data_IF_563819382675
#
_entry.id   IF_563819382675
#
_cell.length_a   1.000
_cell.length_b   1.000
_cell.length_c   1.000
_cell.angle_alpha   90.00
_cell.angle_beta   90.00
_cell.angle_gamma   90.00
#
_symmetry.space_group_name_H-M   'P 1'
#
loop_
_entity.id
_entity.type
_entity.pdbx_description
1 polymer ?
#
# COMPACT_ATOMS: atom_id res chain seq x y z
N UNK A 1 1.22 12.15 -5.81
CA UNK A 1 2.04 11.44 -4.93
C UNK A 1 3.01 12.07 -4.12
N UNK A 2 3.82 13.00 -4.91
CA UNK A 2 4.48 14.18 -3.63
C UNK A 2 3.20 15.24 -2.79
N UNK A 3 2.18 14.86 -3.37
CA UNK A 3 1.16 15.35 -1.66
C UNK A 3 0.98 14.81 -1.03
N UNK A 4 0.98 13.70 -0.76
CA UNK A 4 0.57 12.43 0.22
C UNK A 4 2.03 12.87 1.05
N UNK A 5 3.09 12.97 1.22
CA UNK A 5 4.05 13.17 1.94
C UNK A 5 4.23 14.68 2.48
N UNK A 6 3.72 15.36 1.97
CA UNK A 6 3.87 16.78 2.42
C UNK A 6 2.50 17.00 3.34
N UNK A 7 1.07 16.60 3.39
CA UNK A 7 -0.24 16.16 4.04
C UNK A 7 0.46 16.11 5.19
N UNK A 8 1.19 15.26 5.73
CA UNK A 8 2.04 14.32 6.83
C UNK A 8 2.83 15.31 7.56
N UNK A 9 2.89 16.90 7.59
CA UNK A 9 3.40 17.61 7.92
C UNK A 9 2.60 18.61 8.97
N UNK A 10 1.68 18.83 8.31
CA UNK A 10 0.69 20.25 8.56
C UNK A 10 0.07 19.92 9.55
N UNK A 11 -0.69 18.43 9.58
CA UNK A 11 -1.75 18.05 10.66
C UNK A 11 -0.72 17.67 12.19
N UNK A 12 0.52 17.60 12.18
CA UNK A 12 1.20 16.98 12.77
C UNK A 12 2.07 18.53 14.18
N UNK A 13 0.99 19.79 14.06
CA UNK A 13 0.96 20.91 15.02
C UNK A 13 0.55 20.47 16.33
N UNK A 14 0.24 19.18 16.72
CA UNK A 14 -0.87 18.72 17.60
C UNK A 14 0.18 17.96 18.51
N UNK A 15 1.15 18.53 19.45
CA UNK A 15 1.78 18.18 20.29
C UNK A 15 2.00 17.02 21.30
N UNK A 16 0.97 15.88 20.97
CA UNK A 16 0.68 14.47 21.33
C UNK A 16 1.59 13.28 20.37
N UNK A 17 1.85 13.11 19.25
CA UNK A 17 2.31 11.99 18.63
C UNK A 17 3.64 11.92 18.21
N UNK A 18 4.35 11.54 18.84
CA UNK A 18 5.97 11.48 18.60
C UNK A 18 6.05 10.72 17.18
N UNK A 19 7.01 11.36 16.13
CA UNK A 19 7.37 11.21 15.25
C UNK A 19 7.43 9.46 14.60
N UNK A 20 8.21 8.47 15.99
CA UNK A 20 7.80 7.35 15.75
C UNK A 20 6.26 6.91 15.42
N UNK A 21 5.47 7.50 16.52
CA UNK A 21 4.14 6.71 16.10
C UNK A 21 3.62 7.15 14.32
N UNK A 22 3.88 8.62 14.11
CA UNK A 22 3.63 8.85 12.86
C UNK A 22 4.29 7.77 12.14
N UNK A 23 5.11 7.59 12.06
CA UNK A 23 5.83 6.27 10.98
C UNK A 23 5.11 5.12 11.00
N UNK A 24 4.81 4.10 12.02
CA UNK A 24 3.71 3.18 11.88
C UNK A 24 2.61 3.80 11.60
N UNK A 25 1.65 5.05 11.15
CA UNK A 25 0.35 5.27 11.10
C UNK A 25 0.01 5.26 9.86
N UNK A 26 1.73 6.09 9.23
CA UNK A 26 1.96 5.72 7.75
C UNK A 26 1.74 4.61 6.87
N UNK A 27 2.52 3.95 7.52
CA UNK A 27 2.77 2.45 7.39
C UNK A 27 1.16 1.38 6.65
N UNK A 28 0.32 1.94 7.82
CA UNK A 28 -0.93 1.27 7.83
C UNK A 28 -1.48 1.80 6.85
N UNK A 29 -1.26 3.43 6.60
CA UNK A 29 -2.20 4.36 5.60
C UNK A 29 -2.34 3.84 4.49
N UNK A 30 -0.34 3.43 3.74
CA UNK A 30 0.14 2.98 2.91
C UNK A 30 -0.66 1.65 2.42
N UNK A 31 -0.34 0.93 2.99
CA UNK A 31 -1.30 -0.61 2.67
C UNK A 31 -2.93 -0.71 2.56
N UNK A 32 -3.62 0.15 3.32
CA UNK A 32 -4.54 0.27 3.32
C UNK A 32 -5.30 0.98 1.82
N UNK A 33 -4.54 1.79 1.48
CA UNK A 33 -4.40 2.88 -0.03
C UNK A 33 -4.17 1.76 -1.23
N UNK A 34 -3.22 0.56 -0.76
CA UNK A 34 -2.92 0.13 -1.91
C UNK A 34 -4.00 -1.37 -2.01
N UNK A 35 -4.98 -1.25 -1.31
CA UNK A 35 -6.01 -2.50 -0.98
C UNK A 35 -7.36 -1.73 -1.50
N UNK A 36 -7.26 -0.08 -1.42
CA UNK A 36 -8.31 0.38 -2.17
C UNK A 36 -7.87 0.65 -3.61
N UNK A 37 -6.63 0.81 -3.85
CA UNK A 37 -6.56 1.08 -5.12
C UNK A 37 -6.81 -0.43 -5.75
N UNK A 38 -6.86 -1.66 -5.52
CA UNK A 38 -6.48 -3.15 -6.25
C UNK A 38 -8.31 -3.06 -6.04
N UNK A 39 -8.97 -2.69 -5.27
CA UNK A 39 -10.96 -2.82 -5.40
C UNK A 39 -10.86 -1.81 -6.45
N UNK A 40 -10.21 -0.57 -6.45
CA UNK A 40 -11.01 0.63 -7.36
C UNK A 40 -10.80 -0.23 -9.17
N UNK A 41 -9.53 -1.14 -9.07
CA UNK A 41 -9.44 -1.64 -10.85
C UNK A 41 -9.53 -2.99 -10.49
N UNK A 42 -10.32 -3.82 -9.95
CA UNK A 42 -11.15 -4.63 -9.47
C UNK A 42 -12.58 -4.81 -10.29
N UNK A 43 -13.17 -3.44 -9.51
CA UNK A 43 -14.99 -3.13 -9.30
C UNK A 43 -15.04 -1.66 -9.76
N UNK A 44 -14.14 -0.85 -9.72
CA UNK A 44 -13.98 0.70 -9.56
C UNK A 44 -14.86 1.23 -11.21
N UNK A 45 -14.54 0.42 -12.07
CA UNK A 45 -15.08 0.70 -13.38
C UNK A 45 -16.43 0.33 -13.54
N UNK A 46 -16.93 -0.38 -12.97
CA UNK A 46 -18.33 -1.30 -13.22
C UNK A 46 -19.41 -0.92 -12.19
N UNK A 47 -18.83 -0.65 -10.78
CA UNK A 47 -19.90 -0.47 -9.89
C UNK A 47 -18.89 0.53 -8.88
N UNK A 48 -18.79 1.50 -9.37
CA UNK A 48 -18.65 2.84 -8.67
C UNK A 48 -18.88 3.08 -7.29
N UNK A 49 -20.33 2.92 -6.77
CA UNK A 49 -21.16 3.24 -5.30
C UNK A 49 -20.31 1.94 -4.46
N UNK A 50 -20.23 0.75 -4.92
CA UNK A 50 -19.61 0.05 -4.38
C UNK A 50 -18.30 -0.08 -3.84
N UNK A 51 -17.71 1.12 -4.91
CA UNK A 51 -15.73 0.99 -4.49
C UNK A 51 -15.73 2.17 -3.51
N UNK A 52 -17.02 2.95 -3.31
CA UNK A 52 -16.92 3.93 -2.52
C UNK A 52 -17.32 4.02 -1.39
N UNK A 53 -18.41 3.09 -1.02
CA UNK A 53 -18.39 2.45 0.25
C UNK A 53 -17.37 1.38 0.96
N UNK A 54 -16.80 1.12 -0.07
CA UNK A 54 -15.47 0.18 0.35
C UNK A 54 -14.59 0.89 0.87
N UNK A 55 -14.29 2.21 0.13
CA UNK A 55 -13.16 2.71 0.71
C UNK A 55 -13.83 3.85 1.76
N UNK A 56 -14.91 3.71 2.23
CA UNK A 56 -15.43 4.54 3.31
C UNK A 56 -15.06 3.55 4.39
N UNK A 57 -15.58 2.57 4.43
CA UNK A 57 -15.02 1.14 5.50
C UNK A 57 -13.86 1.21 5.61
N UNK A 58 -12.30 1.34 4.67
CA UNK A 58 -11.35 1.39 4.95
C UNK A 58 -11.00 2.38 5.55
N UNK A 59 -11.39 3.41 5.49
CA UNK A 59 -11.33 4.74 6.59
C UNK A 59 -11.51 4.89 8.04
N UNK A 60 -12.92 3.97 7.88
CA UNK A 60 -13.28 3.73 9.04
C UNK A 60 -12.41 2.97 9.64
N UNK A 61 -11.80 1.52 9.30
CA UNK A 61 -11.00 0.46 9.90
C UNK A 61 -9.92 1.22 10.36
N UNK A 62 -9.15 2.18 9.36
CA UNK A 62 -7.89 2.82 9.70
C UNK A 62 -7.98 3.41 11.05
N UNK A 63 -9.34 4.47 10.54
CA UNK A 63 -9.69 5.26 11.80
C UNK A 63 -9.89 4.77 13.47
N UNK A 64 -10.31 3.92 13.26
CA UNK A 64 -10.64 2.60 14.45
C UNK A 64 -9.30 2.15 14.91
N UNK A 65 -8.53 1.87 14.34
CA UNK A 65 -6.99 1.19 14.56
C UNK A 65 -5.86 2.33 15.33
N UNK A 66 -6.01 3.55 14.75
CA UNK A 66 -5.17 4.45 15.21
C UNK A 66 -6.22 5.06 16.55
N UNK A 67 -6.99 5.15 16.53
CA UNK A 67 -8.15 5.12 17.51
C UNK A 67 -7.62 4.42 18.96
N UNK A 68 -7.79 3.09 18.35
CA UNK A 68 -6.88 2.55 19.39
C UNK A 68 -5.60 2.36 19.80
N UNK A 69 -4.68 2.50 19.28
CA UNK A 69 -3.47 2.66 19.70
C UNK A 69 -3.07 4.12 20.02
N UNK A 70 -4.19 5.02 19.60
CA UNK A 70 -3.56 6.36 20.19
C UNK A 70 -4.59 6.37 21.90
N UNK A 71 -5.63 5.96 22.12
CA UNK A 71 -6.60 6.07 23.46
C UNK A 71 -5.75 5.30 24.63
N UNK A 72 -4.82 4.15 24.12
CA UNK A 72 -4.42 2.61 25.15
C UNK A 72 -2.79 3.42 25.30
N UNK A 73 -2.03 2.48 25.98
CA UNK A 73 -0.81 2.28 25.72
C UNK A 73 -0.35 1.77 24.62
N UNK A 74 0.64 2.17 24.01
CA UNK A 74 1.36 2.17 22.47
C UNK A 74 1.84 0.51 22.28
N UNK A 75 0.76 -0.70 21.59
CA UNK A 75 1.18 -1.89 21.67
C UNK A 75 2.02 -2.23 20.47
N UNK A 76 3.29 -2.05 20.36
CA UNK A 76 4.04 -2.43 19.09
C UNK A 76 3.81 -3.47 18.69
N UNK A 77 3.09 -4.98 19.44
CA UNK A 77 3.58 -6.22 19.02
C UNK A 77 2.03 -6.09 17.97
N UNK A 78 0.69 -5.14 18.47
CA UNK A 78 -0.38 -5.37 17.51
C UNK A 78 -0.20 -4.44 16.82
N UNK A 79 0.41 -3.50 16.53
CA UNK A 79 0.60 -2.75 15.11
C UNK A 79 1.49 -3.20 14.02
N UNK A 80 2.80 -4.23 14.59
CA UNK A 80 2.82 -5.18 13.37
C UNK A 80 2.01 -6.27 13.47
N UNK A 81 1.41 -6.95 13.80
CA UNK A 81 0.68 -7.79 13.33
C UNK A 81 -0.76 -6.86 12.64
N UNK A 82 -1.32 -6.20 13.00
CA UNK A 82 -2.28 -5.40 12.26
C UNK A 82 -1.70 -5.06 10.52
N UNK A 83 -0.54 -4.88 10.64
CA UNK A 83 -0.04 -4.38 9.31
C UNK A 83 0.54 -5.55 8.40
N UNK A 84 0.69 -6.44 9.35
CA UNK A 84 1.11 -7.86 8.09
C UNK A 84 0.22 -8.78 8.03
N UNK A 85 -1.12 -8.51 8.83
CA UNK A 85 -2.31 -9.02 8.21
C UNK A 85 -3.22 -8.01 6.85
N UNK A 86 -3.09 -6.57 7.03
CA UNK A 86 -3.47 -5.82 5.97
C UNK A 86 -2.49 -6.29 4.78
N UNK A 87 -1.13 -6.70 4.53
CA UNK A 87 -0.17 -6.53 3.37
C UNK A 87 -0.81 -8.25 3.36
N UNK A 88 -1.05 -9.51 4.51
CA UNK A 88 -0.94 -10.53 3.44
C UNK A 88 -2.06 -10.19 2.34
N UNK A 89 -3.31 -9.41 2.96
CA UNK A 89 -4.63 -9.16 2.08
C UNK A 89 -4.34 -8.77 0.92
N UNK A 90 -3.53 -7.60 0.83
CA UNK A 90 -2.94 -6.70 -0.05
C UNK A 90 -2.03 -8.08 -0.94
N UNK A 91 -1.51 -8.21 -0.67
CA UNK A 91 -0.79 -9.18 -1.46
C UNK A 91 -1.33 -10.17 -2.27
N UNK A 92 -2.49 -11.21 -1.38
CA UNK A 92 -3.29 -12.54 -2.04
C UNK A 92 -3.67 -11.45 -3.00
N UNK A 93 -4.66 -10.22 -2.79
CA UNK A 93 -5.35 -9.73 -3.89
C UNK A 93 -4.96 -9.48 -5.48
N UNK A 94 -3.81 -8.82 -5.12
CA UNK A 94 -2.95 -8.41 -6.18
C UNK A 94 -2.41 -9.61 -6.92
N UNK A 95 -1.81 -10.63 -6.19
CA UNK A 95 -1.61 -11.64 -7.19
C UNK A 95 -2.83 -12.00 -7.29
N UNK A 96 -3.82 -12.66 -7.28
CA UNK A 96 -5.02 -12.85 -7.75
C UNK A 96 -6.02 -12.63 -8.73
N UNK A 97 -5.77 -10.97 -8.74
CA UNK A 97 -5.72 -10.16 -9.71
C UNK A 97 -4.87 -10.50 -10.83
N UNK A 98 -3.55 -10.20 -10.49
CA UNK A 98 -2.66 -10.48 -11.47
C UNK A 98 -2.46 -12.34 -12.17
N UNK A 99 -3.03 -12.94 -11.86
CA UNK A 99 -2.83 -14.33 -12.06
C UNK A 99 -3.86 -14.32 -13.26
N UNK A 100 -5.40 -13.96 -12.78
CA UNK A 100 -6.68 -13.63 -13.57
C UNK A 100 -6.61 -12.57 -14.78
N UNK A 101 -5.31 -12.10 -14.56
CA UNK A 101 -5.41 -10.83 -15.97
C UNK A 101 -3.79 -11.38 -16.62
N UNK A 102 -3.03 -12.48 -16.21
CA UNK A 102 -1.96 -12.99 -16.97
C UNK A 102 -1.63 -13.12 -18.61
N UNK A 103 -2.92 -13.15 -18.93
CA UNK A 103 -3.12 -13.96 -20.23
C UNK A 103 -3.25 -12.97 -20.95
N UNK A 104 -2.93 -11.84 -21.18
CA UNK A 104 -3.30 -10.41 -22.50
C UNK A 104 -1.96 -9.51 -21.90
N UNK A 105 -0.93 -9.59 -21.10
CA UNK A 105 -0.53 -8.27 -20.69
C UNK A 105 1.28 -8.59 -20.09
N UNK A 106 1.62 -8.01 -20.84
CA UNK A 106 3.54 -7.75 -20.76
C UNK A 106 3.61 -7.25 -19.90
N UNK A 107 3.09 -6.45 -19.09
CA UNK A 107 3.55 -5.30 -17.98
C UNK A 107 3.04 -5.71 -16.77
N UNK A 108 2.15 -6.91 -16.67
CA UNK A 108 2.47 -7.65 -15.35
C UNK A 108 2.97 -7.77 -14.12
N UNK A 109 4.15 -8.28 -14.90
CA UNK A 109 5.40 -8.45 -14.00
C UNK A 109 5.99 -7.33 -13.06
N UNK A 110 6.00 -5.92 -13.21
CA UNK A 110 6.41 -5.14 -12.47
C UNK A 110 5.44 -4.97 -11.45
N UNK A 111 4.20 -5.23 -11.68
CA UNK A 111 3.05 -5.37 -10.14
C UNK A 111 2.97 -6.80 -9.41
N UNK A 112 3.66 -7.85 -10.00
CA UNK A 112 3.72 -8.90 -9.15
C UNK A 112 5.27 -8.94 -8.34
N UNK A 113 6.19 -8.38 -9.44
CA UNK A 113 7.61 -7.67 -8.56
C UNK A 113 7.80 -6.66 -7.65
N UNK A 114 6.63 -5.79 -7.68
CA UNK A 114 6.65 -4.95 -6.45
C UNK A 114 5.96 -5.25 -5.52
N UNK A 115 5.11 -6.15 -5.22
CA UNK A 115 4.09 -6.73 -4.26
C UNK A 115 4.77 -7.92 -3.72
N UNK A 116 5.40 -8.52 -4.17
CA UNK A 116 6.15 -9.70 -4.03
C UNK A 116 7.24 -9.31 -2.92
N UNK A 117 8.32 -8.23 -3.59
CA UNK A 117 9.11 -7.28 -3.05
C UNK A 117 8.58 -6.08 -1.60
N UNK A 118 7.82 -6.07 -2.03
CA UNK A 118 7.51 -4.93 -0.33
C UNK A 118 6.80 -6.32 0.62
N UNK A 119 6.05 -7.29 0.21
CA UNK A 119 6.01 -8.28 1.06
C UNK A 119 7.15 -8.93 1.84
N UNK A 120 8.29 -9.06 1.10
CA UNK A 120 9.59 -9.87 1.55
C UNK A 120 9.78 -8.87 2.30
N UNK A 121 9.84 -7.93 2.29
CA UNK A 121 10.80 -6.78 2.93
C UNK A 121 10.57 -6.22 4.31
N UNK A 122 8.46 -6.70 4.26
CA UNK A 122 7.96 -6.54 5.63
C UNK A 122 8.32 -7.78 6.61
N UNK A 123 8.46 -8.74 5.74
CA UNK A 123 8.85 -10.37 6.79
C UNK A 123 10.61 -9.95 6.66
N UNK A 124 11.20 -8.75 6.20
CA UNK A 124 12.37 -9.12 7.08
C UNK A 124 12.28 -8.06 8.28
N UNK A 125 11.40 -7.16 7.89
CA UNK A 125 11.35 -6.67 9.10
C UNK A 125 10.92 -7.13 10.58
N UNK A 126 9.94 -7.85 10.26
CA UNK A 126 9.69 -8.50 11.10
C UNK A 126 9.81 -9.86 11.90
N UNK A 127 11.37 -9.85 11.02
CA UNK A 127 12.58 -11.44 11.46
C UNK A 127 13.20 -9.95 12.17
N UNK A 128 13.27 -9.24 12.47
CA UNK A 128 14.14 -7.82 12.63
C UNK A 128 15.95 -8.85 12.75
N UNK A 129 16.52 -8.25 11.88
CA UNK A 129 18.11 -9.17 11.68
C UNK A 129 19.01 -7.87 12.56
N UNK A 130 19.75 -8.07 13.23
CA UNK A 130 21.02 -7.30 14.20
C UNK A 130 22.04 -6.68 12.61
N UNK A 131 21.90 -5.34 13.51
CA UNK A 131 22.62 -4.37 12.01
C UNK A 131 23.80 -4.81 11.31
N UNK A 132 23.59 -4.96 10.46
CA UNK A 132 24.96 -5.64 8.98
C UNK A 132 25.44 -4.23 8.51
N UNK A 133 26.73 -4.72 9.12
CA UNK A 133 27.60 -3.65 8.87
C UNK A 133 27.59 -2.08 9.80
N UNK A 134 27.08 -2.29 10.62
CA UNK A 134 26.71 -1.34 11.89
C UNK A 134 26.00 -0.02 11.37
N UNK A 135 25.36 -0.17 10.08
CA UNK A 135 24.73 0.80 9.07
C UNK A 135 23.29 0.20 8.87
N UNK A 136 22.99 -0.99 8.11
CA UNK A 136 22.26 -1.58 7.91
C UNK A 136 21.19 -2.13 8.50
N UNK A 137 20.28 -2.01 9.17
CA UNK A 137 19.38 -2.81 9.99
C UNK A 137 17.81 -3.09 9.03
N UNK A 138 16.79 -3.41 9.34
CA UNK A 138 15.82 -4.44 8.96
C UNK A 138 14.85 -2.96 8.12
N UNK A 139 14.92 -1.90 9.27
CA UNK A 139 14.06 -0.76 9.02
C UNK A 139 14.61 0.18 7.85
N UNK A 140 15.72 0.13 8.27
CA UNK A 140 16.48 1.19 7.00
C UNK A 140 16.38 0.62 5.43
N UNK A 141 17.06 -0.74 5.56
CA UNK A 141 16.15 -1.78 4.27
C UNK A 141 15.07 -1.38 3.62
N UNK A 142 13.87 -1.35 4.54
CA UNK A 142 12.66 -0.94 4.30
C UNK A 142 12.62 0.18 3.86
N UNK A 143 13.22 1.53 3.97
CA UNK A 143 13.26 2.63 3.95
C UNK A 143 13.75 2.93 2.33
N UNK A 144 15.13 2.00 2.53
CA UNK A 144 15.77 2.67 0.71
C UNK A 144 14.76 1.69 -0.18
N UNK A 145 14.75 0.39 0.25
CA UNK A 145 13.81 -0.30 -0.93
C UNK A 145 12.66 0.41 -1.48
N UNK A 146 11.89 0.87 -0.52
CA UNK A 146 10.41 1.22 -0.73
C UNK A 146 10.46 2.59 -1.94
N UNK A 147 11.47 3.31 -1.88
CA UNK A 147 11.74 4.65 -3.00
C UNK A 147 11.45 3.43 -4.63
N UNK A 148 12.77 2.48 -5.19
CA UNK A 148 12.55 2.30 -6.27
C UNK A 148 11.19 1.72 -6.23
N UNK A 149 10.58 0.88 -5.51
CA UNK A 149 9.86 0.33 -5.73
C UNK A 149 8.09 0.90 -5.99
N UNK A 150 8.15 1.98 -4.97
CA UNK A 150 7.11 3.28 -5.69
C UNK A 150 7.40 3.75 -6.87
N UNK A 151 8.44 3.56 -7.55
CA UNK A 151 8.79 4.55 -8.66
C UNK A 151 7.99 3.39 -9.62
N UNK A 152 8.43 1.99 -9.58
CA UNK A 152 8.33 0.61 -10.58
C UNK A 152 6.34 0.94 -10.02
N UNK A 153 6.10 0.70 -9.24
CA UNK A 153 4.38 0.63 -9.00
C UNK A 153 4.03 2.07 -10.03
N UNK A 154 4.29 3.12 -9.78
CA UNK A 154 3.56 4.14 -10.63
C UNK A 154 3.89 4.03 -12.05
N UNK A 155 5.29 3.18 -12.72
CA UNK A 155 5.68 3.20 -14.01
C UNK A 155 3.98 1.85 -14.39
N UNK A 156 3.76 1.09 -13.48
CA UNK A 156 2.90 -0.10 -13.80
C UNK A 156 1.40 0.73 -14.06
N UNK A 157 1.20 1.40 -13.19
CA UNK A 157 0.19 2.39 -13.32
C UNK A 157 -0.13 3.17 -14.62
N UNK A 158 1.14 3.67 -14.78
CA UNK A 158 0.59 4.62 -16.54
C UNK A 158 0.57 3.72 -17.21
N UNK A 159 1.18 2.48 -17.64
CA UNK A 159 0.94 1.51 -18.71
C UNK A 159 -0.02 0.70 -18.52
N UNK A 160 -0.69 0.34 -17.28
CA UNK A 160 -2.08 -0.24 -17.04
C UNK A 160 -3.42 1.31 -17.66
N UNK A 161 -3.27 2.18 -17.29
CA UNK A 161 -3.83 3.67 -17.53
C UNK A 161 -4.04 3.44 -19.60
N UNK A 162 -2.87 3.83 -20.31
CA UNK A 162 -2.76 3.54 -21.21
C UNK A 162 -2.87 2.43 -21.89
N UNK A 163 -3.05 1.34 -21.61
CA UNK A 163 -4.16 0.57 -22.21
C UNK A 163 -5.50 0.27 -22.02
N UNK A 164 -6.06 0.75 -20.48
CA UNK A 164 -7.09 0.87 -20.63
C UNK A 164 -7.96 1.99 -21.86
N UNK A 165 -7.08 3.13 -21.70
CA UNK A 165 -7.40 4.48 -22.91
C UNK A 165 -7.43 3.75 -24.07
N UNK A 166 -6.56 2.95 -24.36
CA UNK A 166 -6.64 2.40 -26.05
C UNK A 166 -7.56 1.25 -26.57
N UNK A 167 -8.12 0.55 -24.83
CA UNK A 167 -9.28 -0.54 -25.03
C UNK A 167 -10.59 0.34 -25.59
N UNK A 168 -10.26 1.06 -24.60
CA UNK A 168 -12.48 1.84 -24.60
C UNK A 168 -11.79 2.97 -26.15
N UNK A 169 -10.79 3.15 -26.47
CA UNK A 169 -11.03 4.35 -28.03
C UNK A 169 -11.13 3.04 -28.59
N UNK A 170 -11.00 2.09 -28.97
CA UNK A 170 -11.46 1.09 -30.15
C UNK A 170 -12.86 0.99 -30.10
N UNK A 171 -13.46 0.74 -28.77
CA UNK A 171 -14.60 0.00 -28.45
C UNK A 171 -15.84 1.61 -28.78
N UNK A 172 -15.10 2.86 -28.83
CA UNK A 172 -16.09 3.95 -29.08
C UNK A 172 -15.98 4.00 -30.69
N UNK A 173 -15.37 3.61 -31.31
CA UNK A 173 -15.11 3.40 -33.18
C UNK A 173 -15.93 2.06 -33.71
N UNK A 174 -16.35 1.40 -33.41
CA UNK A 174 -17.13 0.14 -33.68
C UNK A 174 -18.75 0.39 -33.15
#
# INVERSE_FOLDING_TARGET
MHTVSIYQCTLCHIHCLSPQKMDYFCASAVILHSIYLCCMRTMGLRYPSVASVFGALLVLLFACHVSYLTLGRFDYSYNMLANASFGMVNLVWWLVWCLRRHSHQPYLWKCVLVVVLLQSLALLELLDFPPVLWVLDAHALWHFSTIPLNILFYSFLKDDSLYLLKVNSVQKLD
#
